data_IF_705948968962
#
_entry.id   IF_705948968962
#
_cell.length_a   1.000
_cell.length_b   1.000
_cell.length_c   1.000
_cell.angle_alpha   90.00
_cell.angle_beta   90.00
_cell.angle_gamma   90.00
#
_symmetry.space_group_name_H-M   'P 1'
#
loop_
_entity.id
_entity.type
_entity.pdbx_description
1 polymer ?
#
# COMPACT_ATOMS: atom_id res chain seq x y z
N UNK A 1 23.99 -2.75 -5.53
CA UNK A 1 24.54 -2.71 -6.41
C UNK A 1 22.96 -2.24 -7.09
N UNK A 2 23.43 -1.35 -8.12
CA UNK A 2 22.70 -0.69 -8.77
C UNK A 2 20.66 -1.12 -9.37
N UNK A 3 20.00 -0.55 -8.42
CA UNK A 3 18.76 0.00 -8.99
C UNK A 3 18.67 0.62 -8.22
N UNK A 4 18.74 1.81 -8.79
CA UNK A 4 18.81 3.06 -8.36
C UNK A 4 17.35 3.94 -9.36
N UNK A 5 17.01 3.09 -9.88
CA UNK A 5 15.92 3.95 -11.55
C UNK A 5 14.68 2.73 -11.35
N UNK A 6 13.67 2.79 -11.44
CA UNK A 6 12.27 2.74 -12.00
C UNK A 6 11.89 2.90 -13.28
N UNK A 7 12.41 2.05 -14.05
CA UNK A 7 11.96 2.47 -15.55
C UNK A 7 10.21 2.99 -15.89
N UNK A 8 10.12 3.85 -16.68
CA UNK A 8 8.75 4.71 -17.00
C UNK A 8 8.27 3.57 -17.78
N UNK A 9 6.95 2.88 -17.46
CA UNK A 9 6.27 2.38 -17.67
C UNK A 9 5.57 2.50 -19.48
N UNK A 10 4.88 3.54 -18.86
CA UNK A 10 4.28 4.03 -20.59
C UNK A 10 5.65 5.14 -21.48
N UNK A 11 5.57 4.82 -22.15
CA UNK A 11 6.24 5.12 -23.52
C UNK A 11 4.97 6.14 -24.38
N UNK A 12 5.02 7.73 -23.88
CA UNK A 12 4.22 9.02 -24.30
C UNK A 12 4.71 9.53 -25.82
N UNK A 13 4.26 8.74 -26.34
CA UNK A 13 4.62 8.95 -28.00
C UNK A 13 3.54 10.05 -28.52
N UNK A 14 2.47 10.12 -28.17
CA UNK A 14 1.43 11.17 -28.25
C UNK A 14 1.89 12.56 -28.06
N UNK A 15 3.14 12.33 -26.84
CA UNK A 15 3.04 14.32 -26.28
C UNK A 15 4.05 14.62 -26.96
N UNK A 16 3.52 15.93 -27.64
CA UNK A 16 4.62 16.53 -29.08
C UNK A 16 4.53 17.61 -28.13
N UNK A 17 3.85 18.74 -27.47
CA UNK A 17 3.15 19.89 -26.91
C UNK A 17 4.11 20.07 -25.54
N UNK A 18 5.40 21.11 -25.76
CA UNK A 18 5.62 21.45 -24.50
C UNK A 18 5.06 22.31 -23.63
N UNK A 19 5.06 21.43 -22.83
CA UNK A 19 4.09 22.51 -21.61
C UNK A 19 2.82 21.78 -21.57
N UNK A 20 2.34 21.11 -22.37
CA UNK A 20 1.05 20.23 -22.37
C UNK A 20 0.77 19.68 -20.82
N UNK A 21 -0.14 19.17 -20.73
CA UNK A 21 -0.27 18.51 -19.15
C UNK A 21 0.55 17.19 -19.20
N UNK A 22 -0.06 16.22 -20.42
CA UNK A 22 0.84 15.23 -21.03
C UNK A 22 2.24 15.63 -20.47
N UNK A 23 3.17 16.58 -21.57
CA UNK A 23 4.63 16.43 -20.73
C UNK A 23 4.81 16.80 -19.47
N UNK A 24 4.51 17.71 -19.27
CA UNK A 24 4.12 17.50 -17.15
C UNK A 24 4.08 16.05 -16.82
N UNK A 25 3.00 15.53 -17.12
CA UNK A 25 3.19 14.06 -16.37
C UNK A 25 4.38 13.35 -16.98
N UNK A 26 4.53 13.50 -17.97
CA UNK A 26 6.05 12.60 -18.82
C UNK A 26 7.28 13.20 -17.85
N UNK A 27 7.41 14.72 -17.32
CA UNK A 27 8.22 15.05 -16.40
C UNK A 27 8.40 14.39 -15.43
N UNK A 28 7.15 14.80 -14.72
CA UNK A 28 6.99 14.24 -13.09
C UNK A 28 7.21 12.65 -13.00
N UNK A 29 6.98 11.57 -14.20
CA UNK A 29 6.95 10.19 -14.11
C UNK A 29 8.50 10.01 -14.43
N UNK A 30 9.35 11.10 -14.88
CA UNK A 30 10.80 10.32 -14.87
C UNK A 30 11.40 11.12 -13.83
N UNK A 31 10.99 12.09 -12.97
CA UNK A 31 11.55 12.51 -11.40
C UNK A 31 10.93 11.40 -10.79
N UNK A 32 9.37 10.66 -10.61
CA UNK A 32 9.12 9.77 -10.05
C UNK A 32 10.28 8.21 -9.82
N UNK A 33 11.04 8.06 -11.77
CA UNK A 33 11.53 6.93 -11.67
C UNK A 33 13.02 6.81 -10.37
N UNK A 34 12.95 7.44 -9.66
CA UNK A 34 14.59 7.27 -8.60
C UNK A 34 13.74 6.97 -7.45
N UNK A 35 14.56 5.70 -6.70
CA UNK A 35 14.24 5.68 -5.38
C UNK A 35 14.24 6.70 -4.68
N UNK A 36 13.90 7.27 -3.06
CA UNK A 36 14.48 7.80 -2.37
C UNK A 36 15.46 7.10 -1.48
N UNK A 37 15.87 7.90 -0.48
CA UNK A 37 16.61 6.17 0.38
C UNK A 37 16.00 6.06 1.76
N UNK A 38 14.71 6.56 1.65
CA UNK A 38 13.37 5.78 2.83
C UNK A 38 13.04 4.32 2.04
N UNK A 39 12.70 4.76 0.56
CA UNK A 39 12.39 3.62 -0.19
C UNK A 39 13.46 2.40 -0.55
N UNK A 40 14.67 2.97 -0.78
CA UNK A 40 15.74 2.05 -0.69
C UNK A 40 16.10 1.23 0.47
N UNK A 41 16.03 2.18 1.93
CA UNK A 41 16.31 1.69 2.93
C UNK A 41 14.95 -0.03 3.63
N UNK A 42 13.59 0.97 2.74
CA UNK A 42 12.77 0.05 3.19
C UNK A 42 12.85 -1.34 2.66
N UNK A 43 13.09 -1.10 1.24
CA UNK A 43 13.74 -2.24 0.09
C UNK A 43 14.39 -3.05 0.28
N UNK A 44 15.79 -2.32 1.20
CA UNK A 44 17.04 -3.82 0.98
C UNK A 44 17.32 -3.75 2.40
N UNK A 45 16.45 -3.46 3.65
CA UNK A 45 17.03 -3.51 5.05
C UNK A 45 16.18 -4.76 5.42
N UNK A 46 16.69 -5.44 5.37
CA UNK A 46 15.48 -6.89 6.09
C UNK A 46 16.23 -7.23 7.36
N UNK A 47 15.02 -7.51 8.44
CA UNK A 47 15.17 -7.79 9.57
C UNK A 47 15.59 -9.17 10.17
N UNK A 48 15.95 -9.96 10.69
CA UNK A 48 15.35 -10.95 11.16
C UNK A 48 14.34 -11.33 11.70
N UNK A 49 12.74 -11.15 11.32
CA UNK A 49 12.07 -11.18 12.30
C UNK A 49 10.61 -10.14 10.91
N UNK A 50 9.61 -9.80 11.98
CA UNK A 50 8.61 -8.94 11.15
C UNK A 50 8.80 -7.82 10.78
N UNK A 51 8.49 -6.83 9.85
CA UNK A 51 8.75 -5.64 9.22
C UNK A 51 7.74 -5.09 8.64
N UNK A 52 7.36 -3.48 9.61
CA UNK A 52 6.10 -2.66 8.95
C UNK A 52 6.42 -1.63 8.18
N UNK A 53 5.90 -1.01 7.26
CA UNK A 53 6.06 -0.33 6.42
C UNK A 53 4.97 0.76 6.21
N UNK A 54 4.96 1.43 7.32
CA UNK A 54 4.09 2.29 6.83
C UNK A 54 3.64 3.60 5.74
N UNK A 55 2.99 4.44 4.90
CA UNK A 55 3.25 5.49 3.94
C UNK A 55 1.72 5.91 3.33
N UNK A 56 1.25 7.09 2.97
CA UNK A 56 0.42 7.45 2.48
C UNK A 56 0.39 7.15 1.24
N UNK A 57 -1.06 6.98 0.79
CA UNK A 57 -1.19 6.77 -0.80
C UNK A 57 -0.60 7.71 -1.70
N UNK A 58 0.48 6.39 -2.77
CA UNK A 58 1.58 7.50 -3.74
C UNK A 58 3.42 7.66 -2.56
N UNK A 59 3.32 7.11 -1.46
CA UNK A 59 4.61 6.62 -0.88
C UNK A 59 5.36 6.14 -1.91
N UNK A 60 4.82 4.95 -2.66
CA UNK A 60 5.36 3.89 -3.58
C UNK A 60 5.71 2.14 -2.28
N UNK A 61 4.90 2.03 -1.73
CA UNK A 61 5.10 0.73 -1.02
C UNK A 61 4.72 0.02 -1.88
N UNK A 62 4.02 -0.76 -2.43
CA UNK A 62 3.63 -1.36 -3.73
C UNK A 62 4.89 -1.45 -4.31
N UNK A 63 5.45 -0.50 -4.91
CA UNK A 63 7.07 -0.48 -5.86
C UNK A 63 8.26 -1.08 -4.34
N UNK A 64 8.12 -0.66 -3.31
CA UNK A 64 9.09 -0.74 -2.41
C UNK A 64 9.29 -2.46 -2.14
N UNK A 65 7.79 -3.16 -1.75
CA UNK A 65 7.20 -4.42 -1.93
C UNK A 65 7.97 -5.16 -2.40
N UNK A 66 7.69 -4.63 -3.98
CA UNK A 66 8.18 -5.60 -4.99
C UNK A 66 9.88 -5.40 -5.62
N UNK A 67 9.91 -4.41 -4.77
CA UNK A 67 12.05 -4.66 -5.04
C UNK A 67 12.55 -5.18 -4.20
N UNK A 68 11.78 -5.32 -3.07
CA UNK A 68 12.59 -6.24 -1.76
C UNK A 68 11.77 -7.84 -2.14
N UNK A 69 11.03 -8.18 -2.91
CA UNK A 69 10.74 -9.69 -3.28
C UNK A 69 11.60 -9.85 -4.17
N UNK A 70 12.11 -8.63 -5.12
CA UNK A 70 12.95 -9.42 -6.39
C UNK A 70 14.54 -9.40 -5.53
N UNK A 71 14.69 -8.43 -4.81
CA UNK A 71 15.82 -8.34 -3.67
C UNK A 71 16.29 -9.76 -2.94
N UNK A 72 15.19 -10.17 -2.28
CA UNK A 72 15.25 -11.26 -1.52
C UNK A 72 15.30 -12.68 -2.55
N UNK A 73 14.84 -12.77 -3.73
CA UNK A 73 14.71 -13.88 -4.45
C UNK A 73 16.19 -14.11 -5.25
N UNK A 74 17.04 -12.62 -5.34
CA UNK A 74 18.31 -12.35 -6.27
C UNK A 74 19.42 -13.08 -4.90
N UNK A 75 19.31 -12.62 -3.66
CA UNK A 75 20.26 -12.89 -2.86
C UNK A 75 20.18 -14.29 -1.73
N UNK A 76 19.00 -14.52 -2.08
CA UNK A 76 18.89 -15.88 -1.34
C UNK A 76 17.63 -17.16 -2.41
N UNK A 77 18.35 -16.83 -3.14
CA UNK A 77 17.18 -17.84 -4.02
C UNK A 77 16.63 -18.92 -3.63
N UNK A 78 17.31 -19.76 -2.55
CA UNK A 78 16.45 -20.92 -1.66
C UNK A 78 15.58 -20.47 -0.82
N UNK A 79 15.23 -19.32 -0.70
CA UNK A 79 14.04 -19.02 0.10
C UNK A 79 12.50 -18.91 -0.44
N UNK A 80 11.36 -19.30 -0.20
CA UNK A 80 10.39 -19.63 -0.71
C UNK A 80 9.80 -18.45 0.00
N UNK A 81 9.21 -17.58 -0.91
CA UNK A 81 8.95 -16.31 -1.03
C UNK A 81 7.36 -15.80 -1.44
N UNK A 82 6.27 -15.30 -0.60
CA UNK A 82 4.86 -15.01 -0.61
C UNK A 82 4.83 -13.29 -0.99
N UNK A 83 4.21 -13.10 -2.27
CA UNK A 83 3.81 -11.80 -2.24
C UNK A 83 2.02 -11.46 -2.41
N UNK A 84 1.41 -11.20 -1.30
CA UNK A 84 0.00 -11.40 -1.09
C UNK A 84 -0.46 -9.76 -1.20
N UNK A 85 -1.80 -9.82 -1.09
CA UNK A 85 -2.88 -8.68 -1.43
C UNK A 85 -4.19 -8.99 -1.70
N UNK A 86 -5.33 -7.94 -1.40
CA UNK A 86 -6.95 -8.07 -1.23
C UNK A 86 -7.17 -8.04 -2.63
N UNK A 87 -6.65 -7.31 -3.46
CA UNK A 87 -7.18 -6.53 -4.53
C UNK A 87 -6.46 -6.87 -5.82
N UNK A 88 -7.81 -8.52 -6.86
CA UNK A 88 -6.78 -8.71 -7.78
C UNK A 88 -6.26 -7.91 -8.52
N UNK A 89 -6.76 -6.16 -8.84
CA UNK A 89 -5.64 -5.60 -9.98
C UNK A 89 -4.68 -5.40 -9.62
N UNK A 90 -3.77 -5.59 -8.64
CA UNK A 90 -2.24 -5.86 -7.65
C UNK A 90 -1.69 -6.83 -8.27
N UNK A 91 -2.10 -8.26 -9.26
CA UNK A 91 -1.65 -9.19 -9.13
C UNK A 91 -0.88 -8.83 -10.82
N UNK A 92 -0.69 -8.48 -12.00
CA UNK A 92 -0.22 -8.07 -12.90
C UNK A 92 0.85 -7.35 -12.81
N UNK A 93 0.71 -5.68 -12.08
CA UNK A 93 1.29 -5.02 -11.51
C UNK A 93 2.89 -6.04 -10.89
N UNK A 94 2.83 -6.15 -9.74
CA UNK A 94 3.83 -6.91 -9.25
C UNK A 94 4.17 -8.17 -10.23
N UNK A 95 3.79 -9.13 -10.97
CA UNK A 95 4.06 -9.83 -11.86
C UNK A 95 5.52 -8.86 -13.22
N UNK A 96 4.86 -7.62 -13.38
CA UNK A 96 5.78 -7.03 -14.15
C UNK A 96 6.65 -5.95 -13.38
N UNK A 97 6.55 -5.51 -12.52
CA UNK A 97 7.16 -4.77 -11.21
C UNK A 97 8.76 -5.76 -10.98
N UNK A 98 8.27 -6.91 -10.15
CA UNK A 98 9.69 -7.97 -9.90
C UNK A 98 10.04 -8.47 -10.98
N UNK A 99 9.33 -9.18 -12.20
CA UNK A 99 9.93 -9.45 -13.59
C UNK A 99 11.40 -8.42 -13.86
N UNK A 100 10.84 -6.98 -13.80
CA UNK A 100 11.34 -5.91 -14.58
C UNK A 100 12.75 -5.52 -13.49
N UNK A 101 12.96 -5.48 -11.72
CA UNK A 101 13.71 -5.45 -10.72
C UNK A 101 14.53 -7.13 -10.90
N UNK A 102 13.91 -8.21 -10.92
CA UNK A 102 14.77 -9.25 -10.68
C UNK A 102 15.65 -9.38 -12.46
N UNK A 103 15.48 -9.04 -13.79
CA UNK A 103 16.13 -8.79 -14.55
C UNK A 103 17.65 -7.85 -14.66
N UNK A 104 16.92 -6.21 -13.62
CA UNK A 104 17.69 -5.46 -13.82
C UNK A 104 18.52 -5.72 -12.20
N UNK A 105 18.74 -6.67 -12.00
CA UNK A 105 19.60 -6.75 -10.87
C UNK A 105 20.28 -8.06 -10.56
N UNK A 106 19.95 -9.12 -11.30
CA UNK A 106 20.86 -10.24 -12.15
C UNK A 106 21.00 -10.44 -13.33
N UNK A 107 19.95 -9.91 -13.80
CA UNK A 107 20.29 -10.36 -15.65
C UNK A 107 19.46 -11.87 -15.92
N UNK A 108 18.54 -12.11 -14.84
CA UNK A 108 17.81 -14.08 -14.95
C UNK A 108 16.70 -13.42 -15.00
N UNK A 109 15.96 -14.65 -15.49
CA UNK A 109 14.35 -14.93 -15.48
C UNK A 109 14.00 -14.81 -14.15
N UNK A 110 13.30 -14.43 -13.61
CA UNK A 110 12.38 -15.01 -12.16
C UNK A 110 11.85 -16.06 -11.84
N UNK A 111 12.68 -17.48 -10.87
CA UNK A 111 12.09 -18.38 -10.34
C UNK A 111 10.80 -18.16 -9.83
N UNK A 112 9.50 -18.60 -10.46
CA UNK A 112 7.98 -18.78 -10.23
C UNK A 112 8.09 -19.50 -9.22
N UNK A 113 8.95 -20.61 -8.99
CA UNK A 113 8.84 -22.08 -8.13
C UNK A 113 8.98 -21.45 -6.86
N UNK A 114 9.94 -20.60 -6.63
CA UNK A 114 10.59 -19.65 -5.34
C UNK A 114 9.80 -18.47 -4.68
N UNK A 115 9.32 -18.18 -5.82
CA UNK A 115 8.59 -17.05 -5.05
C UNK A 115 6.86 -16.79 -5.87
N UNK A 116 5.81 -16.59 -4.93
CA UNK A 116 4.32 -16.74 -5.36
C UNK A 116 3.71 -15.05 -5.97
N UNK A 117 3.03 -15.08 -6.01
CA UNK A 117 2.02 -13.38 -6.22
C UNK A 117 0.64 -13.97 -6.47
N UNK A 118 0.41 -13.97 -4.47
CA UNK A 118 -0.89 -14.95 -4.64
C UNK A 118 -1.76 -14.00 -3.91
N UNK A 119 -3.30 -14.32 -4.24
CA UNK A 119 -4.41 -13.69 -3.62
C UNK A 119 -4.37 -14.08 -2.02
N UNK A 120 -4.73 -13.16 -1.09
CA UNK A 120 -5.36 -13.16 0.23
C UNK A 120 -6.24 -14.23 0.45
N UNK A 121 -7.15 -14.38 -0.29
CA UNK A 121 -8.72 -15.39 -0.36
C UNK A 121 -8.52 -16.59 -0.91
N UNK A 122 -8.16 -16.33 -2.53
CA UNK A 122 -8.20 -17.23 -2.92
C UNK A 122 -9.60 -18.29 -3.27
N UNK A 123 -9.48 -19.33 -3.85
CA UNK A 123 -10.74 -20.07 -4.10
C UNK A 123 -10.79 -21.37 -4.26
N UNK A 124 -11.57 -23.09 -4.15
CA UNK A 124 -11.22 -23.81 -4.43
C UNK A 124 -10.78 -23.96 -6.30
N UNK A 125 -10.52 -23.26 -7.09
CA UNK A 125 -10.10 -23.59 -8.06
C UNK A 125 -9.20 -22.29 -8.35
N UNK A 126 -9.05 -21.30 -7.30
CA UNK A 126 -7.85 -20.30 -7.82
C UNK A 126 -6.82 -20.13 -6.34
N UNK A 127 -5.68 -20.07 -6.38
CA UNK A 127 -4.84 -20.09 -5.44
C UNK A 127 -4.88 -18.63 -4.69
N UNK A 128 -4.59 -19.39 -3.17
CA UNK A 128 -4.77 -17.72 -2.46
C UNK A 128 -4.20 -18.41 -1.26
N UNK A 129 -3.65 -16.97 -0.37
CA UNK A 129 -3.13 -17.93 1.01
C UNK A 129 -3.90 -18.71 1.96
N UNK A 130 -5.35 -18.05 2.37
CA UNK A 130 -6.35 -18.99 2.81
C UNK A 130 -6.83 -20.19 2.25
N UNK A 131 -7.04 -20.45 0.77
CA UNK A 131 -7.78 -20.93 0.21
C UNK A 131 -6.45 -22.32 0.21
N UNK A 132 -5.35 -22.75 -0.09
CA UNK A 132 -4.40 -23.05 -0.05
C UNK A 132 -3.61 -23.38 1.44
N UNK A 133 -3.74 -23.05 2.69
CA UNK A 133 -3.78 -23.12 3.56
C UNK A 133 -5.36 -24.00 4.26
N UNK A 134 -6.35 -23.79 3.68
CA UNK A 134 -7.54 -24.50 3.89
C UNK A 134 -7.65 -26.06 3.21
N UNK A 135 -6.77 -26.15 2.16
CA UNK A 135 -6.34 -27.52 1.29
C UNK A 135 -5.63 -27.94 2.06
N UNK A 136 -4.20 -27.89 2.91
CA UNK A 136 -3.56 -28.08 3.37
C UNK A 136 -3.64 -28.99 4.57
N UNK A 137 -4.61 -28.10 5.22
CA UNK A 137 -5.61 -28.49 6.22
C UNK A 137 -6.65 -29.50 6.44
N UNK A 138 -6.85 -30.17 4.86
CA UNK A 138 -8.05 -30.51 4.86
C UNK A 138 -9.36 -29.81 4.85
N UNK A 139 -9.42 -28.78 5.16
CA UNK A 139 -10.57 -28.03 5.58
C UNK A 139 -11.55 -27.31 3.83
N UNK A 140 -12.42 -27.21 4.09
CA UNK A 140 -12.88 -26.92 2.38
C UNK A 140 -13.26 -25.89 2.67
N UNK A 141 -12.39 -24.82 1.67
CA UNK A 141 -12.36 -23.52 1.79
C UNK A 141 -13.60 -22.94 1.17
N UNK A 142 -14.56 -21.62 2.09
CA UNK A 142 -15.34 -20.99 0.97
C UNK A 142 -15.20 -20.18 0.24
N UNK A 143 -16.02 -20.39 -0.80
CA UNK A 143 -15.67 -18.86 -2.02
C UNK A 143 -16.91 -17.49 -1.29
N UNK A 144 -16.99 -16.53 -2.45
CA UNK A 144 -17.22 -15.76 -1.99
C UNK A 144 -18.53 -15.93 -1.88
N UNK A 145 -19.67 -16.69 -2.38
CA UNK A 145 -20.91 -16.61 -2.16
C UNK A 145 -21.39 -17.50 -1.20
N UNK A 146 -20.68 -18.30 -0.74
CA UNK A 146 -20.87 -19.10 0.73
C UNK A 146 -20.47 -18.30 1.63
N UNK A 147 -19.54 -18.07 1.54
CA UNK A 147 -18.90 -16.62 2.81
C UNK A 147 -19.86 -15.64 3.55
N UNK A 148 -20.56 -15.37 2.17
CA UNK A 148 -21.32 -14.23 2.26
C UNK A 148 -22.83 -14.22 2.71
N UNK A 149 -22.59 -15.71 2.15
CA UNK A 149 -24.47 -16.74 2.96
C UNK A 149 -24.08 -17.18 4.39
N UNK A 150 -22.65 -17.18 4.92
CA UNK A 150 -22.94 -17.58 6.39
C UNK A 150 -22.26 -16.65 7.03
N UNK A 151 -21.34 -15.64 6.72
CA UNK A 151 -20.94 -14.74 7.74
C UNK A 151 -21.53 -13.02 7.41
N UNK A 152 -22.11 -13.05 6.23
CA UNK A 152 -22.40 -11.53 5.95
C UNK A 152 -21.12 -10.77 4.80
N UNK A 153 -21.81 -9.93 4.44
CA UNK A 153 -20.47 -9.80 2.96
C UNK A 153 -19.42 -9.09 4.04
N UNK A 154 -19.52 -7.87 4.86
CA UNK A 154 -18.63 -7.25 4.92
C UNK A 154 -17.54 -8.20 6.27
N UNK A 155 -18.14 -9.52 6.81
CA UNK A 155 -17.78 -10.39 7.39
C UNK A 155 -16.87 -11.56 6.87
N UNK A 156 -17.38 -11.98 5.43
CA UNK A 156 -17.21 -13.05 4.86
C UNK A 156 -15.74 -13.43 4.74
N UNK A 157 -14.82 -12.42 4.39
CA UNK A 157 -13.64 -12.90 5.08
C UNK A 157 -12.95 -13.40 6.11
N UNK A 158 -13.35 -12.33 6.98
CA UNK A 158 -12.68 -12.63 8.51
C UNK A 158 -13.42 -13.90 9.15
N UNK A 159 -14.54 -14.07 8.75
CA UNK A 159 -15.33 -15.11 8.71
C UNK A 159 -14.52 -16.80 8.24
N UNK A 160 -14.35 -16.81 7.52
CA UNK A 160 -13.51 -17.75 6.78
C UNK A 160 -12.01 -17.82 7.21
N UNK A 161 -11.38 -16.60 7.72
CA UNK A 161 -9.94 -17.00 8.67
C UNK A 161 -10.41 -17.58 9.64
N UNK A 162 -11.49 -16.87 10.32
CA UNK A 162 -11.57 -17.19 12.04
C UNK A 162 -11.59 -18.43 12.18
N UNK A 163 -12.61 -19.23 11.50
CA UNK A 163 -12.72 -21.46 11.10
C UNK A 163 -11.97 -21.53 10.94
N UNK A 164 -10.89 -21.14 9.86
CA UNK A 164 -9.72 -21.90 9.17
C UNK A 164 -8.82 -21.39 10.45
N UNK A 165 -8.89 -20.84 11.25
CA UNK A 165 -7.53 -20.97 12.47
C UNK A 165 -8.25 -21.82 13.47
N UNK A 166 -9.36 -22.09 13.55
CA UNK A 166 -9.81 -22.97 14.71
C UNK A 166 -9.71 -24.67 14.25
N UNK A 167 -9.23 -24.84 12.81
CA UNK A 167 -8.77 -26.06 12.49
C UNK A 167 -7.33 -26.45 12.71
N UNK A 168 -6.78 -25.56 12.06
CA UNK A 168 -5.12 -25.36 12.13
C UNK A 168 -4.16 -25.57 13.25
N UNK A 169 -3.86 -26.56 13.51
CA UNK A 169 -3.10 -27.56 15.12
C UNK A 169 -1.33 -26.81 15.03
N UNK A 170 -0.90 -27.02 16.40
CA UNK A 170 0.20 -26.92 16.07
C UNK A 170 1.20 -27.56 15.29
N UNK A 171 0.92 -28.36 14.64
CA UNK A 171 1.31 -29.43 13.60
C UNK A 171 1.36 -28.79 12.14
N UNK A 172 0.52 -27.75 11.92
CA UNK A 172 0.62 -27.53 10.80
C UNK A 172 2.08 -26.76 10.83
N UNK A 173 2.43 -27.50 9.19
CA UNK A 173 3.88 -27.08 8.63
C UNK A 173 3.71 -25.62 7.57
N UNK A 174 4.78 -24.94 8.14
CA UNK A 174 4.48 -23.33 7.51
C UNK A 174 5.49 -23.89 6.40
N UNK A 175 4.82 -22.44 4.94
CA UNK A 175 5.30 -22.94 3.75
C UNK A 175 6.49 -22.07 3.17
N UNK A 176 6.19 -20.83 3.62
CA UNK A 176 6.88 -19.31 3.42
C UNK A 176 8.07 -19.12 4.35
N UNK A 177 9.13 -18.93 4.04
CA UNK A 177 10.36 -18.33 4.81
C UNK A 177 10.01 -16.69 4.37
N UNK A 178 9.38 -15.90 3.93
CA UNK A 178 9.34 -14.40 4.03
C UNK A 178 7.65 -14.20 3.57
N UNK A 179 7.00 -13.65 3.78
CA UNK A 179 5.77 -12.93 2.92
C UNK A 179 5.22 -11.75 3.54
N UNK A 180 5.00 -11.05 1.67
CA UNK A 180 5.07 -9.55 1.76
C UNK A 180 3.61 -9.30 1.98
N UNK A 181 3.07 -8.61 2.01
CA UNK A 181 1.57 -8.22 2.46
C UNK A 181 1.26 -7.26 2.05
N UNK A 182 0.58 -6.54 1.22
CA UNK A 182 0.25 -5.06 0.31
C UNK A 182 -1.02 -4.85 1.10
N UNK A 183 -1.55 -3.52 0.90
CA UNK A 183 -2.79 -2.85 1.26
C UNK A 183 -3.05 -3.61 2.14
N UNK A 184 -2.31 -3.70 3.22
CA UNK A 184 -2.58 -4.54 4.66
C UNK A 184 -4.04 -4.31 5.05
N UNK A 185 -3.91 -2.80 5.15
CA UNK A 185 -5.70 -2.41 5.97
C UNK A 185 -7.15 -2.70 5.40
N UNK A 186 -6.90 -3.66 4.29
CA UNK A 186 -7.69 -4.22 3.80
C UNK A 186 -7.83 -5.52 4.42
N UNK A 187 -6.98 -6.20 4.89
CA UNK A 187 -7.08 -7.38 5.57
C UNK A 187 -7.32 -7.72 7.05
N UNK A 188 -8.68 -8.78 7.51
CA UNK A 188 -8.58 -8.66 8.59
C UNK A 188 -7.55 -9.15 9.53
N UNK A 189 -7.80 -9.28 10.73
CA UNK A 189 -6.54 -9.02 11.65
C UNK A 189 -6.62 -11.13 11.82
N UNK A 190 -7.29 -11.62 11.96
CA UNK A 190 -7.34 -13.36 11.35
C UNK A 190 -6.56 -13.64 10.48
N UNK A 191 -6.26 -13.22 9.14
CA UNK A 191 -5.57 -12.77 7.96
C UNK A 191 -4.02 -13.40 8.62
N UNK A 192 -3.78 -12.00 9.06
CA UNK A 192 -2.33 -12.18 10.05
C UNK A 192 -2.00 -13.13 10.59
N UNK A 193 -3.06 -13.63 11.83
CA UNK A 193 -2.87 -14.78 12.36
C UNK A 193 -2.39 -16.15 11.38
N UNK A 194 -3.20 -16.14 9.86
CA UNK A 194 -3.09 -17.37 9.00
C UNK A 194 -1.25 -17.10 8.71
N UNK A 195 -1.22 -16.13 8.33
CA UNK A 195 0.21 -15.75 7.66
C UNK A 195 1.22 -16.14 8.80
N UNK A 196 0.97 -15.54 10.05
CA UNK A 196 2.16 -15.94 11.19
C UNK A 196 2.06 -17.42 11.12
N UNK A 197 0.95 -18.47 11.03
CA UNK A 197 1.44 -19.57 10.77
C UNK A 197 1.54 -20.21 9.98
N UNK A 198 1.29 -19.60 9.02
CA UNK A 198 2.42 -20.05 7.41
C UNK A 198 3.29 -19.68 7.00
N UNK A 199 4.08 -18.87 7.77
CA UNK A 199 5.77 -18.26 7.63
C UNK A 199 6.86 -18.88 8.33
N UNK A 200 7.36 -19.15 8.25
CA UNK A 200 8.78 -20.39 9.20
C UNK A 200 9.01 -19.54 10.25
N UNK A 201 9.82 -19.65 11.13
CA UNK A 201 10.59 -18.76 12.21
C UNK A 201 12.14 -18.23 11.18
N UNK A 202 12.46 -17.22 11.87
CA UNK A 202 12.29 -16.35 12.62
C UNK A 202 10.83 -15.08 12.16
N UNK A 203 9.89 -15.94 11.48
CA UNK A 203 8.51 -14.73 10.97
C UNK A 203 8.61 -13.56 10.52
N UNK A 204 10.00 -13.73 8.66
CA UNK A 204 10.09 -12.71 8.26
C UNK A 204 8.33 -11.96 7.10
N UNK A 205 7.45 -11.54 8.29
CA UNK A 205 6.35 -11.07 7.41
C UNK A 205 6.29 -9.46 7.42
N UNK A 206 6.55 -8.70 6.67
CA UNK A 206 6.57 -7.65 5.74
C UNK A 206 5.19 -7.53 5.43
N UNK A 207 4.44 -6.47 6.27
CA UNK A 207 3.73 -5.63 5.63
C UNK A 207 3.25 -4.25 5.79
N UNK A 208 2.48 -3.60 4.23
CA UNK A 208 2.82 -2.39 3.70
C UNK A 208 1.05 -1.90 3.96
N UNK A 209 1.38 -0.37 4.59
CA UNK A 209 -0.61 0.14 4.45
C UNK A 209 -0.05 1.87 4.50
N UNK A 210 -1.41 2.09 4.46
CA UNK A 210 -2.17 3.40 4.66
C UNK A 210 -3.07 3.85 6.05
N UNK A 211 -2.54 3.93 6.69
CA UNK A 211 -3.73 4.52 7.86
C UNK A 211 -4.66 5.68 7.33
N UNK A 212 -4.37 6.83 6.06
CA UNK A 212 -5.90 7.51 5.58
C UNK A 212 -7.05 6.27 4.90
N UNK A 213 -6.34 5.12 4.46
CA UNK A 213 -7.31 4.45 3.32
C UNK A 213 -8.25 3.43 3.87
N UNK A 214 -8.06 3.04 5.34
CA UNK A 214 -8.69 2.32 6.01
C UNK A 214 -10.15 2.72 6.22
N UNK A 215 -11.41 2.68 5.13
CA UNK A 215 -13.01 2.79 5.36
C UNK A 215 -13.80 2.21 6.13
N UNK A 216 -13.18 1.84 6.83
CA UNK A 216 -13.91 1.14 8.01
C UNK A 216 -13.78 1.20 9.82
N UNK A 217 -12.14 1.35 9.69
CA UNK A 217 -11.63 1.85 11.11
C UNK A 217 -10.56 2.64 11.03
N UNK A 218 -10.82 4.03 11.97
CA UNK A 218 -9.75 5.18 11.76
C UNK A 218 -8.54 4.40 12.01
N UNK A 219 -8.17 3.67 12.55
CA UNK A 219 -6.71 2.82 13.08
C UNK A 219 -6.14 1.70 12.46
N UNK A 220 -5.23 0.83 12.49
CA UNK A 220 -4.86 -0.29 12.18
C UNK A 220 -5.03 -0.83 13.24
N UNK A 221 -5.63 -2.51 13.20
CA UNK A 221 -5.74 -3.19 14.32
C UNK A 221 -4.39 -3.30 15.40
N UNK A 222 -4.13 -3.41 16.53
CA UNK A 222 -2.65 -3.49 17.53
C UNK A 222 -2.01 -4.75 17.15
N UNK A 223 -0.82 -5.21 17.42
CA UNK A 223 -0.17 -6.14 17.31
C UNK A 223 -0.80 -7.60 18.04
N UNK A 224 -1.20 -7.00 19.20
CA UNK A 224 -2.12 -8.41 19.87
C UNK A 224 -3.04 -8.86 19.19
N UNK A 225 -3.95 -7.55 18.11
CA UNK A 225 -5.24 -8.18 17.72
C UNK A 225 -4.86 -8.89 16.46
N UNK A 226 -3.83 -8.68 15.51
CA UNK A 226 -3.47 -8.78 14.20
C UNK A 226 -2.83 -10.01 14.56
N UNK A 227 -1.71 -10.38 15.74
CA UNK A 227 -0.97 -11.98 15.70
C UNK A 227 -0.71 -12.42 17.16
N UNK A 228 -1.76 -11.89 18.00
CA UNK A 228 -1.80 -12.59 19.24
C UNK A 228 -0.76 -12.20 20.23
N UNK A 229 -1.32 -13.18 21.21
CA UNK A 229 -0.01 -13.01 22.63
C UNK A 229 0.47 -14.66 21.91
N UNK A 230 1.64 -14.90 23.20
CA UNK A 230 2.27 -16.30 23.20
C UNK A 230 1.35 -16.89 24.47
N UNK A 231 2.17 -17.75 25.21
CA UNK A 231 1.55 -18.88 26.14
C UNK A 231 2.21 -18.15 27.55
N UNK A 232 2.83 -17.21 28.07
CA UNK A 232 3.44 -16.48 28.85
C UNK A 232 2.67 -14.86 28.72
N UNK A 233 1.71 -14.44 27.42
CA UNK A 233 1.23 -13.37 27.45
C UNK A 233 1.64 -11.96 26.63
N UNK A 234 2.97 -12.71 26.00
CA UNK A 234 3.80 -11.36 25.38
C UNK A 234 3.69 -11.52 23.98
N UNK A 235 3.38 -10.46 23.13
CA UNK A 235 3.87 -10.50 22.11
C UNK A 235 3.98 -11.12 20.76
N UNK A 236 3.86 -11.96 19.92
CA UNK A 236 4.30 -13.40 19.03
C UNK A 236 5.44 -12.12 18.42
N UNK A 237 4.94 -10.82 18.08
CA UNK A 237 6.24 -9.88 17.09
C UNK A 237 6.46 -9.40 18.00
N UNK A 238 7.61 -8.58 17.68
CA UNK A 238 8.20 -7.05 17.94
C UNK A 238 8.61 -6.56 16.58
N UNK A 239 8.43 -4.95 16.48
CA UNK A 239 8.63 -4.17 15.60
C UNK A 239 9.23 -3.04 15.90
N UNK A 240 10.33 -3.54 17.10
CA UNK A 240 11.12 -2.21 17.61
C UNK A 240 11.81 -1.91 16.94
N UNK A 241 12.62 -0.47 16.55
CA UNK A 241 13.31 -0.50 16.06
C UNK A 241 14.64 -0.59 16.81
N UNK A 242 15.92 -1.27 16.95
CA UNK A 242 17.03 -1.00 17.24
C UNK A 242 17.90 -0.32 16.92
N UNK A 243 19.02 0.51 17.46
CA UNK A 243 20.32 1.01 16.78
C UNK A 243 21.16 -0.16 16.31
N UNK A 244 21.96 0.34 15.01
CA UNK A 244 22.72 -0.13 14.67
C UNK A 244 21.89 -1.75 13.63
N UNK A 245 20.69 -2.04 14.09
CA UNK A 245 20.10 -3.34 13.50
C UNK A 245 19.11 -2.72 12.03
N UNK A 246 18.55 -3.87 11.27
CA UNK A 246 17.81 -3.29 9.95
C UNK A 246 16.60 -3.03 10.70
N UNK A 247 15.91 -1.87 10.23
CA UNK A 247 14.77 -1.28 10.59
C UNK A 247 13.16 -1.74 10.63
N UNK A 248 12.51 -2.46 11.49
CA UNK A 248 11.23 -3.41 11.84
C UNK A 248 10.17 -2.32 11.69
N UNK A 249 9.95 -1.23 11.99
CA UNK A 249 9.70 -0.07 11.33
C UNK A 249 9.53 1.00 10.81
N UNK A 250 8.86 1.26 9.69
CA UNK A 250 9.76 2.33 8.81
C UNK A 250 8.17 2.95 8.31
N UNK A 251 8.39 4.25 7.83
CA UNK A 251 7.47 5.13 7.54
C UNK A 251 8.49 5.79 6.29
N UNK A 252 7.60 5.42 5.42
CA UNK A 252 7.74 6.35 4.04
C UNK A 252 6.97 7.83 3.44
N UNK A 253 7.96 8.75 4.34
CA UNK A 253 6.81 10.00 4.48
C UNK A 253 6.55 11.19 3.26
N UNK A 254 7.45 10.63 2.47
CA UNK A 254 6.91 11.49 0.92
C UNK A 254 6.53 10.85 -0.16
N UNK A 255 5.31 11.56 -0.86
CA UNK A 255 4.21 11.16 -1.57
C UNK A 255 4.63 11.69 -2.35
N UNK A 256 4.71 10.97 -3.58
CA UNK A 256 5.38 11.13 -4.86
C UNK A 256 4.26 11.06 -5.87
N UNK A 257 3.07 10.59 -5.76
CA UNK A 257 1.95 10.70 -6.86
C UNK A 257 1.41 12.05 -6.61
N UNK A 258 0.94 12.53 -5.64
CA UNK A 258 0.21 13.69 -5.35
C UNK A 258 0.41 14.95 -5.37
N UNK A 259 0.52 16.01 -5.31
CA UNK A 259 1.06 17.78 -5.06
C UNK A 259 0.14 17.56 -3.63
N UNK A 260 1.13 18.28 -2.69
CA UNK A 260 1.05 18.86 -1.41
C UNK A 260 -0.21 19.56 -0.97
N UNK A 261 -0.88 20.61 -2.17
CA UNK A 261 -1.79 20.73 -1.70
C UNK A 261 -3.59 20.24 -2.23
N UNK A 262 -2.89 19.12 -3.11
CA UNK A 262 -4.29 18.42 -3.29
C UNK A 262 -4.23 17.69 -2.83
N UNK A 263 -3.63 17.01 -1.74
CA UNK A 263 -3.35 16.32 -0.57
C UNK A 263 -3.77 16.88 0.58
N UNK A 264 -3.16 18.06 0.67
CA UNK A 264 -4.16 18.50 2.02
C UNK A 264 -5.64 18.59 1.95
N UNK A 265 -5.91 19.26 0.89
CA UNK A 265 -7.26 19.32 0.32
C UNK A 265 -8.10 18.19 1.06
N UNK A 266 -7.70 16.57 0.32
CA UNK A 266 -8.32 14.89 0.21
C UNK A 266 -8.35 15.04 2.03
N UNK A 267 -7.02 14.99 2.63
CA UNK A 267 -7.10 14.66 3.98
C UNK A 267 -8.17 15.89 4.75
N UNK A 268 -8.18 16.89 4.39
CA UNK A 268 -9.08 17.95 4.99
C UNK A 268 -10.75 17.43 4.59
N UNK A 269 -10.90 16.89 3.67
CA UNK A 269 -12.37 16.60 3.41
C UNK A 269 -12.47 15.13 3.81
N UNK A 270 -11.55 14.33 3.95
CA UNK A 270 -11.56 12.71 4.31
C UNK A 270 -11.83 12.90 5.97
N UNK A 271 -10.78 13.97 7.04
CA UNK A 271 -10.78 14.31 8.15
C UNK A 271 -12.24 14.81 8.41
N UNK A 272 -13.08 15.51 7.52
CA UNK A 272 -14.09 16.23 7.61
C UNK A 272 -14.28 17.58 8.40
N UNK A 273 -12.87 18.24 8.34
CA UNK A 273 -12.77 19.59 9.09
C UNK A 273 -13.90 20.43 9.19
N UNK A 274 -14.64 20.32 8.04
CA UNK A 274 -15.48 21.31 8.12
C UNK A 274 -16.77 21.01 8.63
N UNK A 275 -16.93 19.78 9.23
CA UNK A 275 -18.16 19.40 10.04
C UNK A 275 -18.13 19.63 11.26
N UNK A 276 -19.22 19.65 12.10
CA UNK A 276 -19.00 19.56 13.41
C UNK A 276 -19.91 18.43 14.16
N UNK A 277 -19.70 17.71 14.99
CA UNK A 277 -18.44 17.48 15.12
C UNK A 277 -17.46 17.42 14.19
N UNK A 278 -15.80 17.57 13.77
CA UNK A 278 -14.92 16.92 13.23
C UNK A 278 -15.17 15.04 12.87
N UNK A 279 -15.51 14.64 11.85
CA UNK A 279 -15.70 12.93 11.45
C UNK A 279 -14.74 12.00 11.60
N UNK A 280 -13.15 12.40 11.95
CA UNK A 280 -12.21 11.43 12.23
C UNK A 280 -10.75 12.37 12.55
N UNK A 281 -10.26 12.07 13.46
CA UNK A 281 -8.74 12.92 13.74
C UNK A 281 -7.73 11.82 14.50
N UNK A 282 -6.31 12.23 13.82
CA UNK A 282 -6.02 11.48 15.09
C UNK A 282 -5.26 12.18 16.15
N UNK A 283 -5.56 11.23 17.40
CA UNK A 283 -5.32 11.60 18.73
C UNK A 283 -4.24 12.09 19.05
N UNK A 284 -2.94 11.25 18.45
CA UNK A 284 -1.49 11.10 18.89
C UNK A 284 -0.97 12.00 17.69
N UNK A 285 -0.09 13.09 18.32
CA UNK A 285 0.57 14.23 18.00
C UNK A 285 1.90 13.45 16.40
N UNK A 286 2.35 12.54 16.90
CA UNK A 286 3.14 11.09 15.85
C UNK A 286 2.86 10.85 14.26
N UNK A 287 0.71 10.55 14.94
CA UNK A 287 0.51 10.76 13.52
C UNK A 287 0.38 11.22 12.36
N UNK A 288 0.26 12.66 13.39
CA UNK A 288 0.80 13.17 12.01
C UNK A 288 2.01 13.21 11.22
N UNK A 289 2.87 13.44 12.08
CA UNK A 289 4.39 13.63 11.53
C UNK A 289 4.42 12.21 10.78
N UNK A 290 3.91 11.34 10.88
CA UNK A 290 4.36 9.86 10.15
C UNK A 290 3.58 10.22 8.90
N UNK A 291 2.04 11.21 8.69
CA UNK A 291 1.65 11.87 7.71
C UNK A 291 2.36 12.62 6.65
N UNK A 292 3.57 13.18 7.32
CA UNK A 292 4.37 14.33 6.94
C UNK A 292 3.63 15.46 7.62
N UNK A 293 2.68 15.78 8.39
CA UNK A 293 2.16 17.42 8.70
C UNK A 293 3.38 17.89 10.04
N UNK A 294 3.60 18.69 10.27
CA UNK A 294 3.56 19.12 11.75
C UNK A 294 3.13 20.68 12.02
N UNK A 295 2.88 20.97 13.17
CA UNK A 295 1.97 21.86 13.93
C UNK A 295 2.59 23.08 13.64
N UNK A 296 2.07 23.83 12.88
CA UNK A 296 2.57 25.18 12.80
C UNK A 296 1.51 26.37 14.14
N UNK A 297 0.82 25.70 14.61
CA UNK A 297 -0.14 26.80 15.49
C UNK A 297 -1.11 25.93 16.50
N UNK A 298 -0.83 26.35 17.55
CA UNK A 298 -2.14 25.65 18.66
C UNK A 298 -1.54 24.35 19.48
N UNK A 299 -2.50 23.22 19.60
CA UNK A 299 -1.97 22.27 20.06
C UNK A 299 -2.64 21.12 19.79
N UNK A 300 -2.94 19.84 19.54
CA UNK A 300 -3.41 18.55 18.92
C UNK A 300 -4.08 18.30 20.90
N UNK A 301 -5.03 18.94 21.45
CA UNK A 301 -5.60 18.54 21.98
C UNK A 301 -7.10 18.58 22.16
N UNK A 302 -7.90 17.85 22.41
CA UNK A 302 -9.54 18.22 22.26
C UNK A 302 -10.03 19.53 23.28
N UNK A 303 -10.55 20.05 21.92
CA UNK A 303 -11.12 21.51 22.53
C UNK A 303 -10.27 22.57 22.05
N UNK A 304 -8.77 22.11 21.33
CA UNK A 304 -8.17 23.64 20.52
C UNK A 304 -8.31 23.52 19.61
N UNK A 305 -7.54 24.74 18.84
CA UNK A 305 -7.55 24.91 17.21
C UNK A 305 -5.76 24.79 17.08
N UNK A 306 -5.72 23.95 15.91
CA UNK A 306 -4.39 23.62 15.70
C UNK A 306 -4.51 23.70 14.20
N UNK A 307 -3.22 24.82 13.44
CA UNK A 307 -3.28 24.59 12.02
C UNK A 307 -2.15 23.97 12.12
N UNK A 308 -2.32 22.62 10.96
CA UNK A 308 -1.44 21.88 10.33
C UNK A 308 -0.41 22.38 8.98
N UNK A 309 0.35 22.28 9.15
CA UNK A 309 1.41 22.12 7.67
C UNK A 309 1.73 20.73 7.10
N UNK A 310 2.42 20.63 6.24
CA UNK A 310 2.90 19.17 5.09
C UNK A 310 4.06 19.93 5.37
N UNK A 311 5.71 19.01 5.86
CA UNK A 311 6.95 19.03 5.59
C UNK A 311 7.48 19.42 4.64
N UNK A 312 8.33 20.33 3.95
CA UNK A 312 8.96 20.30 2.86
C UNK A 312 9.76 18.76 2.70
N UNK A 313 10.38 18.16 3.52
CA UNK A 313 10.95 17.14 3.21
C UNK A 313 9.43 15.82 2.89
N UNK A 314 8.66 15.87 3.02
CA UNK A 314 7.67 14.77 3.06
C UNK A 314 6.89 15.35 1.40
N UNK A 315 7.56 15.96 0.84
CA UNK A 315 6.97 16.96 -0.48
C UNK A 315 7.58 16.92 -1.38
N UNK A 316 7.83 16.34 -2.88
CA UNK A 316 9.01 16.61 -3.75
C UNK A 316 8.98 18.05 -4.59
N UNK A 317 9.52 18.31 -4.63
CA UNK A 317 10.34 19.69 -5.42
C UNK A 317 9.30 20.33 -6.61
N UNK A 318 9.88 19.19 -7.59
CA UNK A 318 9.04 19.00 -9.03
C UNK A 318 7.50 19.59 -9.06
N UNK A 319 6.76 19.17 -7.78
CA UNK A 319 5.66 19.51 -7.86
C UNK A 319 5.10 20.88 -7.73
N UNK A 320 5.99 21.90 -6.88
CA UNK A 320 6.37 23.70 -7.06
C UNK A 320 6.38 23.69 -8.23
N UNK A 321 7.67 22.82 -9.11
CA UNK A 321 8.02 23.56 -10.35
C UNK A 321 7.34 23.15 -11.48
N UNK A 322 6.84 22.18 -11.92
CA UNK A 322 5.90 21.72 -12.53
C UNK A 322 4.48 21.90 -12.69
N UNK A 323 3.88 22.16 -11.81
CA UNK A 323 2.82 22.54 -11.86
C UNK A 323 2.39 24.06 -10.71
N UNK A 324 0.78 24.50 -11.60
CA UNK A 324 0.78 25.37 -10.97
C UNK A 324 -0.89 25.04 -10.10
N UNK A 325 -0.53 25.52 -8.69
CA UNK A 325 -1.20 25.15 -7.81
C UNK A 325 -2.66 25.73 -7.59
N UNK A 326 -2.87 26.99 -8.69
CA UNK A 326 -4.48 27.39 -8.73
C UNK A 326 -5.30 26.56 -9.77
N UNK A 327 -4.25 26.11 -10.63
CA UNK A 327 -5.25 24.83 -11.80
C UNK A 327 -5.24 24.00 -11.22
N UNK A 328 -4.52 23.26 -9.90
CA UNK A 328 -4.80 21.85 -9.61
C UNK A 328 -6.25 21.36 -8.88
N UNK A 329 -6.77 22.13 -8.85
CA UNK A 329 -8.03 21.75 -7.93
C UNK A 329 -8.97 22.72 -9.08
N UNK A 330 -10.27 22.29 -8.96
CA UNK A 330 -11.40 23.00 -9.88
C UNK A 330 -12.79 22.58 -9.17
N UNK A 331 -13.76 23.37 -8.66
CA UNK A 331 -14.75 23.70 -7.93
C UNK A 331 -15.92 24.10 -8.94
N UNK A 332 -16.66 22.76 -9.27
CA UNK A 332 -17.88 23.35 -10.03
C UNK A 332 -19.17 22.99 -9.65
N UNK A 333 -19.90 24.04 -9.73
CA UNK A 333 -21.91 24.20 -9.52
C UNK A 333 -22.32 23.63 -10.60
N UNK A 334 -23.78 22.93 -10.73
CA UNK A 334 -24.48 23.01 -11.34
C UNK A 334 -26.08 22.91 -11.30
N UNK A 335 -26.45 23.07 -11.82
CA UNK A 335 -28.01 23.30 -11.89
C UNK A 335 -28.78 22.31 -12.43
N UNK A 336 -28.41 21.23 -13.05
CA UNK A 336 -29.12 20.14 -13.47
C UNK A 336 -27.50 18.80 -13.20
N UNK A 337 -27.95 17.52 -13.43
CA UNK A 337 -27.20 16.58 -13.73
C UNK A 337 -26.59 16.21 -15.06
N UNK A 338 -27.57 17.12 -16.21
CA UNK A 338 -27.42 17.05 -17.47
C UNK A 338 -26.20 17.95 -18.27
N UNK A 339 -26.22 19.09 -17.45
CA UNK A 339 -25.14 20.16 -17.11
C UNK A 339 -23.95 19.61 -16.89
N UNK A 340 -23.66 19.00 -15.60
CA UNK A 340 -22.59 18.17 -14.86
C UNK A 340 -22.02 17.31 -15.76
N UNK A 341 -22.60 16.21 -16.52
CA UNK A 341 -22.35 15.45 -17.76
C UNK A 341 -21.67 16.16 -18.43
N UNK A 342 -22.47 16.74 -19.29
CA UNK A 342 -21.88 17.95 -20.54
C UNK A 342 -20.46 18.55 -20.41
N UNK A 343 -19.81 18.69 -19.15
CA UNK A 343 -18.60 19.73 -18.62
C UNK A 343 -18.03 18.90 -18.70
N UNK A 344 -18.63 17.37 -17.43
CA UNK A 344 -17.28 16.31 -17.49
C UNK A 344 -16.91 15.56 -19.13
N UNK A 345 -17.65 15.68 -20.39
CA UNK A 345 -17.39 15.11 -21.46
C UNK A 345 -16.35 16.20 -22.40
N UNK A 346 -16.67 17.51 -22.26
CA UNK A 346 -16.35 18.65 -22.48
C UNK A 346 -14.30 18.61 -22.00
N UNK A 347 -14.22 18.40 -20.38
CA UNK A 347 -12.84 18.37 -20.07
C UNK A 347 -12.22 17.34 -20.46
N UNK A 348 -12.76 15.86 -20.03
CA UNK A 348 -12.17 15.33 -21.01
C UNK A 348 -11.46 15.34 -22.23
N UNK A 349 -12.44 15.54 -23.19
CA UNK A 349 -12.54 15.85 -24.81
C UNK A 349 -10.75 16.96 -24.81
N UNK A 350 -11.08 17.79 -23.53
CA UNK A 350 -10.29 19.02 -23.82
C UNK A 350 -8.60 18.47 -23.26
N UNK A 351 -8.53 17.49 -22.30
CA UNK A 351 -7.81 17.21 -21.59
C UNK A 351 -6.67 16.12 -22.65
N UNK A 352 -7.49 14.84 -23.41
CA UNK A 352 -7.19 14.26 -24.39
C UNK A 352 -6.44 14.93 -25.92
N UNK A 353 -7.63 15.89 -26.24
CA UNK A 353 -7.15 16.28 -27.41
C UNK A 353 -6.33 17.74 -27.30
N UNK A 354 -6.13 18.47 -26.44
CA UNK A 354 -5.10 19.72 -26.13
C UNK A 354 -4.24 19.54 -25.20
N UNK A 355 -4.54 18.64 -24.29
CA UNK A 355 -3.48 18.55 -23.15
C UNK A 355 -2.75 17.46 -23.39
N UNK A 356 -3.15 16.87 -24.20
CA UNK A 356 -2.46 15.45 -24.66
C UNK A 356 -2.00 14.27 -23.67
N UNK A 357 -3.51 14.17 -22.95
CA UNK A 357 -3.27 12.65 -21.79
C UNK A 357 -3.75 11.70 -22.44
N UNK A 358 -3.36 10.96 -21.89
CA UNK A 358 -3.97 9.88 -22.38
C UNK A 358 -5.26 9.12 -21.99
N UNK A 359 -6.34 8.60 -22.25
CA UNK A 359 -7.34 7.94 -22.14
C UNK A 359 -7.19 7.50 -20.23
N UNK A 360 -6.35 6.65 -20.20
CA UNK A 360 -5.79 5.83 -19.14
C UNK A 360 -4.96 6.78 -18.08
N UNK A 361 -5.19 8.30 -18.12
CA UNK A 361 -4.76 8.73 -16.98
C UNK A 361 -5.50 9.69 -16.45
N UNK A 362 -6.99 9.58 -17.11
CA UNK A 362 -8.65 10.07 -16.14
C UNK A 362 -9.02 8.95 -15.59
N UNK A 363 -9.28 9.37 -14.70
CA UNK A 363 -9.96 8.59 -13.73
C UNK A 363 -11.72 8.63 -13.21
#
# INVERSE_FOLDING_TARGET
>A
QKVSEIKPRKKRANVKKEGSYGDIIKKIEKEIANLDEWQKKAAFEVPDGPQRIKGLAGSGKTIVLALKAAYLHTQYPELKIGVTYYTRALYQQYVNLITDFVQDMSGEKVDWDNLDIIHAWGSNSEHGVYSDMAQKANFKAYNLTSAISKFGRTSAFKGCCDELLTVIGEDYEPEYDVMLIDEAQDLPSSFFRLVYANVKSPKRIIWAYDELQNLSTVEMPSLEEMFGVDGDGNLRINIENKENEPKRDITLPVCYRNPPWTLALAHALGFGIYHSPIIQMFEEPLMWEDIGYTVKSGKLQKNNTVTLSRKNVSTPKYFEELLNKDDSVKVESFSTIEQQYSWIAQEIRKNIEHDELDPDDIL
#
